data_IF_015365020089
#
_entry.id   IF_015365020089
#
_cell.length_a   1.000
_cell.length_b   1.000
_cell.length_c   1.000
_cell.angle_alpha   90.00
_cell.angle_beta   90.00
_cell.angle_gamma   90.00
#
_symmetry.space_group_name_H-M   'P 1'
#
loop_
_entity.id
_entity.type
_entity.pdbx_description
1 polymer ?
#
# COMPACT_ATOMS: atom_id res chain seq x y z
N UNK A 1 -24.00 7.00 7.45
CA UNK A 1 -22.55 7.64 6.47
C UNK A 1 -21.47 8.19 6.88
N UNK A 2 -20.40 8.18 6.47
CA UNK A 2 -19.56 8.99 6.72
C UNK A 2 -19.25 9.90 5.94
N UNK A 3 -18.15 11.21 6.94
CA UNK A 3 -17.87 12.25 5.34
C UNK A 3 -16.31 11.83 5.19
N UNK A 4 -16.25 11.81 3.65
CA UNK A 4 -15.14 11.13 3.24
C UNK A 4 -14.42 13.48 2.57
N UNK A 5 -13.14 13.50 2.98
CA UNK A 5 -12.40 14.27 1.95
C UNK A 5 -11.74 13.58 1.35
N UNK A 6 -11.39 13.85 -0.26
CA UNK A 6 -10.66 13.65 -0.86
C UNK A 6 -9.34 14.25 -1.98
N UNK A 7 -8.08 14.23 -1.43
CA UNK A 7 -6.56 14.47 -1.52
C UNK A 7 -6.04 14.25 -2.75
N UNK A 8 -6.90 14.46 -4.05
CA UNK A 8 -5.61 14.09 -5.55
C UNK A 8 -4.51 14.98 -5.33
N UNK A 9 -3.66 13.98 -5.71
CA UNK A 9 -2.16 14.15 -5.98
C UNK A 9 -1.50 15.14 -5.05
N UNK A 10 -1.58 15.49 -3.77
CA UNK A 10 -1.14 16.26 -2.34
C UNK A 10 0.37 17.00 -3.26
N UNK A 11 0.80 17.69 -3.42
CA UNK A 11 2.16 18.67 -2.83
C UNK A 11 2.58 17.17 -1.90
N UNK A 12 3.50 16.49 -2.20
CA UNK A 12 4.69 15.43 -1.66
C UNK A 12 5.77 15.94 -1.01
N UNK A 13 6.11 16.99 -1.20
CA UNK A 13 7.38 17.34 -0.73
C UNK A 13 7.54 18.23 0.68
N UNK A 14 6.06 18.25 1.44
CA UNK A 14 5.92 18.57 2.47
C UNK A 14 4.97 17.83 3.16
N UNK A 15 4.15 18.01 3.84
CA UNK A 15 3.24 17.52 4.94
C UNK A 15 1.95 18.64 4.87
N UNK A 16 2.36 19.54 4.45
CA UNK A 16 0.99 20.79 4.32
C UNK A 16 0.24 20.73 3.63
N UNK A 17 0.00 19.80 2.63
CA UNK A 17 -1.11 19.26 1.83
C UNK A 17 -2.26 18.41 2.65
N UNK A 18 -1.37 17.58 2.86
CA UNK A 18 -2.10 16.33 4.25
C UNK A 18 -2.96 16.91 5.41
N UNK A 19 -2.68 17.79 5.58
CA UNK A 19 -3.15 19.19 6.66
C UNK A 19 -4.36 19.68 6.20
N UNK A 20 -4.27 19.95 5.50
CA UNK A 20 -5.41 20.97 4.04
C UNK A 20 -6.76 20.37 4.85
N UNK A 21 -7.19 19.08 4.60
CA UNK A 21 -8.61 19.05 5.30
C UNK A 21 -9.01 18.65 6.93
N UNK A 22 -8.17 19.48 7.81
CA UNK A 22 -7.98 19.03 8.83
C UNK A 22 -7.68 17.65 9.39
N UNK A 23 -6.95 17.06 10.83
CA UNK A 23 -7.00 15.53 11.43
C UNK A 23 -8.36 14.66 10.79
N UNK A 24 -7.77 14.12 10.02
CA UNK A 24 -8.67 12.58 10.01
C UNK A 24 -9.26 11.94 11.37
N UNK A 25 -10.93 11.76 11.71
CA UNK A 25 -10.85 11.35 12.92
C UNK A 25 -10.86 10.02 12.83
N UNK A 26 -11.21 9.21 11.69
CA UNK A 26 -10.95 7.57 11.97
C UNK A 26 -9.78 6.79 10.93
N UNK A 27 -9.31 8.03 10.21
CA UNK A 27 -8.02 7.37 9.11
C UNK A 27 -8.11 8.02 8.10
N UNK A 28 -6.69 7.72 7.29
CA UNK A 28 -6.15 8.21 5.96
C UNK A 28 -6.40 6.55 5.32
N UNK A 29 -6.83 6.91 4.09
CA UNK A 29 -6.76 5.76 3.06
C UNK A 29 -5.97 6.21 1.50
N UNK A 30 -4.97 5.63 1.50
CA UNK A 30 -3.85 5.95 0.36
C UNK A 30 -3.60 5.11 -0.85
N UNK A 31 -4.06 5.65 -1.85
CA UNK A 31 -3.19 4.73 -3.25
C UNK A 31 -3.01 5.47 -4.31
N UNK A 32 -1.98 4.71 -4.85
CA UNK A 32 -0.90 5.31 -5.93
C UNK A 32 -1.80 5.67 -7.32
N UNK A 33 -2.86 5.53 -7.35
CA UNK A 33 -3.95 5.92 -8.52
C UNK A 33 -4.05 5.19 -9.33
N UNK A 34 -4.80 4.67 -10.30
CA UNK A 34 -5.09 3.84 -11.56
C UNK A 34 -4.27 2.88 -12.04
N UNK A 35 -3.27 3.07 -11.72
CA UNK A 35 -2.29 2.62 -12.60
C UNK A 35 -0.45 2.59 -11.65
N UNK A 36 0.23 1.41 -11.83
CA UNK A 36 1.37 1.68 -11.19
C UNK A 36 2.57 2.62 -11.27
N UNK A 37 2.91 3.77 -10.60
CA UNK A 37 3.74 4.75 -10.64
C UNK A 37 5.37 4.66 -11.50
N UNK A 38 5.55 3.39 -11.52
CA UNK A 38 7.24 3.19 -12.16
C UNK A 38 6.74 2.76 -13.57
N UNK A 39 5.67 1.98 -13.17
CA UNK A 39 4.76 1.72 -15.24
C UNK A 39 4.49 3.24 -15.37
N UNK A 40 3.54 3.97 -14.83
CA UNK A 40 3.61 5.36 -15.00
C UNK A 40 4.94 6.39 -15.54
N UNK A 41 5.36 6.34 -15.21
CA UNK A 41 6.63 8.05 -15.65
C UNK A 41 8.11 6.89 -16.28
N UNK A 42 7.77 5.70 -15.98
CA UNK A 42 9.08 4.80 -16.92
C UNK A 42 8.74 3.72 -18.23
N UNK A 43 9.26 4.06 -19.09
CA UNK A 43 9.55 3.18 -20.19
C UNK A 43 10.17 1.79 -19.59
N UNK A 44 10.42 0.71 -20.44
CA UNK A 44 10.29 -0.80 -20.27
C UNK A 44 12.60 -0.71 -19.83
N UNK A 45 12.91 0.23 -21.10
CA UNK A 45 14.09 0.47 -20.92
C UNK A 45 14.58 1.72 -19.35
N UNK A 46 13.90 1.39 -18.95
CA UNK A 46 14.00 2.34 -17.61
C UNK A 46 14.52 3.99 -17.96
N UNK A 47 13.69 5.01 -19.04
CA UNK A 47 14.00 6.02 -19.33
C UNK A 47 12.85 6.78 -19.04
N UNK A 48 12.77 7.99 -17.87
CA UNK A 48 11.84 8.57 -18.18
C UNK A 48 11.15 8.98 -18.64
N UNK A 49 9.47 9.01 -19.32
CA UNK A 49 9.08 9.17 -20.00
C UNK A 49 8.37 11.35 -19.70
N UNK A 50 8.35 11.85 -20.86
CA UNK A 50 8.14 13.48 -20.67
C UNK A 50 6.86 13.65 -20.22
N UNK A 51 5.73 12.85 -19.80
CA UNK A 51 4.72 12.98 -19.76
C UNK A 51 4.18 12.14 -18.82
N UNK A 52 3.37 12.58 -17.72
CA UNK A 52 2.35 11.67 -16.88
C UNK A 52 0.96 11.80 -17.21
N UNK A 53 0.63 11.45 -18.08
CA UNK A 53 -1.12 10.90 -18.20
C UNK A 53 -1.96 11.38 -17.31
N UNK A 54 -1.68 11.00 -16.04
CA UNK A 54 -2.44 10.86 -15.07
C UNK A 54 -2.21 12.19 -13.71
N UNK A 55 -1.46 13.00 -14.55
CA UNK A 55 -1.54 13.96 -13.67
C UNK A 55 -2.20 15.29 -15.09
N UNK A 56 -2.68 16.18 -13.94
CA UNK A 56 -3.06 17.62 -14.87
C UNK A 56 -1.86 17.76 -15.51
N UNK A 57 -2.47 18.36 -16.75
CA UNK A 57 -1.87 18.89 -18.51
C UNK A 57 -0.70 17.88 -18.58
N UNK A 58 -0.67 16.96 -17.95
CA UNK A 58 0.14 15.71 -18.21
C UNK A 58 1.60 16.14 -17.95
N UNK A 59 1.53 16.84 -16.79
CA UNK A 59 3.35 16.86 -16.25
C UNK A 59 3.58 16.41 -15.66
N UNK A 60 4.93 15.81 -15.59
CA UNK A 60 5.84 14.91 -14.56
C UNK A 60 6.40 15.58 -13.67
N UNK A 61 6.36 14.89 -12.46
CA UNK A 61 6.63 15.43 -11.34
C UNK A 61 5.84 15.48 -10.43
N UNK A 62 4.72 15.94 -10.68
CA UNK A 62 3.30 15.82 -9.87
C UNK A 62 3.07 14.92 -9.01
N UNK A 63 3.23 13.65 -9.35
CA UNK A 63 2.94 12.59 -8.42
C UNK A 63 4.71 12.02 -8.10
N UNK A 64 4.60 11.77 -7.12
CA UNK A 64 6.10 10.90 -6.99
C UNK A 64 6.32 9.31 -7.30
N UNK A 65 7.73 8.83 -7.82
CA UNK A 65 7.83 7.43 -7.74
C UNK A 65 7.34 7.02 -6.65
N UNK A 66 6.97 5.92 -6.78
CA UNK A 66 6.03 5.43 -5.35
C UNK A 66 5.37 5.75 -4.81
N UNK A 67 4.40 6.37 -4.88
CA UNK A 67 3.57 7.50 -4.02
C UNK A 67 3.10 6.99 -3.30
N UNK A 68 2.24 5.46 -3.04
CA UNK A 68 1.66 5.02 -2.04
C UNK A 68 3.07 4.79 -0.41
N UNK A 69 3.88 4.76 -1.14
CA UNK A 69 5.16 4.92 -0.09
C UNK A 69 5.29 6.04 0.42
N UNK A 70 5.84 7.25 -0.52
CA UNK A 70 5.56 9.02 -0.41
C UNK A 70 3.96 9.44 0.39
N UNK A 71 2.86 8.91 -0.06
CA UNK A 71 2.11 9.67 0.51
C UNK A 71 1.52 9.30 1.78
N UNK A 72 1.79 7.90 2.62
CA UNK A 72 1.97 7.25 3.53
C UNK A 72 3.19 7.92 4.78
N UNK A 73 4.06 8.05 4.35
CA UNK A 73 5.23 8.57 5.15
C UNK A 73 5.02 10.22 5.50
N UNK A 74 4.19 10.94 4.21
CA UNK A 74 3.74 11.98 4.85
C UNK A 74 2.06 12.40 5.09
N UNK A 75 1.59 11.60 5.28
CA UNK A 75 0.26 11.34 6.14
C UNK A 75 0.92 11.02 7.36
N UNK A 76 2.17 10.04 7.95
CA UNK A 76 2.19 9.84 9.54
C UNK A 76 2.88 10.96 9.99
N UNK A 77 3.93 11.68 8.96
CA UNK A 77 4.64 13.02 9.41
C UNK A 77 3.33 14.12 9.66
N UNK A 78 2.00 14.41 9.03
CA UNK A 78 0.73 15.06 9.23
C UNK A 78 0.31 14.13 10.69
N UNK A 79 -0.15 13.39 11.02
CA UNK A 79 -0.92 12.82 11.83
C UNK A 79 -0.37 11.60 11.94
N UNK A 80 0.77 11.84 13.62
CA UNK A 80 1.69 10.28 13.99
C UNK A 80 0.96 9.33 14.65
N UNK A 81 -0.70 9.68 14.86
CA UNK A 81 -1.47 8.72 15.89
C UNK A 81 -2.69 8.32 15.31
N UNK A 82 -2.88 8.78 13.54
CA UNK A 82 -4.06 8.66 12.68
C UNK A 82 -3.80 7.25 12.29
N UNK A 83 -4.91 6.09 12.72
CA UNK A 83 -4.51 5.13 11.28
C UNK A 83 -4.62 5.50 9.90
N UNK A 84 -3.48 4.46 9.55
CA UNK A 84 -3.23 4.98 7.72
C UNK A 84 -3.52 3.43 7.21
N UNK A 85 -4.13 2.93 6.13
CA UNK A 85 -4.48 1.92 5.47
C UNK A 85 -4.23 2.54 3.70
N UNK A 86 -3.09 1.61 3.55
CA UNK A 86 -2.81 1.34 1.56
C UNK A 86 -3.17 0.62 1.04
N UNK A 87 -3.64 1.10 -0.19
CA UNK A 87 -4.44 0.42 -1.27
C UNK A 87 -4.03 0.51 -2.84
N UNK A 88 -5.08 -0.19 -3.55
CA UNK A 88 -4.57 0.33 -5.30
C UNK A 88 -3.98 -0.79 -5.50
N UNK A 89 -3.70 -0.52 -6.83
CA UNK A 89 -2.82 -1.57 -7.63
C UNK A 89 -1.15 -1.21 -7.13
N UNK A 90 -0.54 -0.30 -6.90
CA UNK A 90 0.61 -0.31 -6.38
C UNK A 90 1.38 -0.88 -5.04
N UNK A 91 -0.29 -1.27 -4.12
CA UNK A 91 0.32 -1.50 -3.14
C UNK A 91 -0.09 -3.19 -3.04
N UNK A 92 -1.15 -3.63 -3.62
CA UNK A 92 -1.45 -4.65 -4.04
C UNK A 92 -0.20 -5.82 -4.70
N UNK A 93 0.39 -5.03 -5.86
CA UNK A 93 1.48 -5.94 -6.45
C UNK A 93 2.90 -6.05 -5.23
N UNK A 94 3.01 -5.10 -4.52
CA UNK A 94 3.89 -5.08 -3.54
C UNK A 94 3.79 -5.89 -1.87
N UNK A 95 2.40 -6.02 -1.68
CA UNK A 95 2.19 -6.51 -0.43
C UNK A 95 2.90 -7.75 0.15
N UNK A 96 3.68 -8.33 -0.87
CA UNK A 96 4.69 -9.42 0.07
C UNK A 96 6.41 -9.47 -0.84
N UNK A 97 7.21 -9.87 -0.73
CA UNK A 97 8.22 -10.04 -0.92
C UNK A 97 8.44 -10.07 -2.77
N UNK A 98 8.97 -9.03 -3.48
CA UNK A 98 8.54 -8.92 -4.96
C UNK A 98 9.57 -8.47 -5.41
N UNK A 99 9.38 -8.67 -6.95
CA UNK A 99 10.77 -8.43 -7.46
C UNK A 99 10.60 -6.99 -8.10
N UNK A 100 11.68 -6.21 -7.46
CA UNK A 100 11.75 -4.38 -8.02
C UNK A 100 11.98 -4.22 -9.22
N UNK A 101 11.62 -4.07 -10.49
CA UNK A 101 12.40 -4.75 -11.90
C UNK A 101 13.07 -3.10 -12.24
N UNK A 102 13.04 -2.02 -11.12
CA UNK A 102 13.54 -0.92 -11.22
C UNK A 102 15.12 -0.99 -10.79
N UNK A 103 15.24 -1.12 -9.71
CA UNK A 103 16.01 -1.25 -8.79
C UNK A 103 16.62 -2.63 -8.90
N UNK A 104 16.21 -3.41 -9.60
CA UNK A 104 16.97 -5.16 -10.15
C UNK A 104 16.83 -5.81 -8.91
N UNK A 105 15.97 -5.63 -8.11
CA UNK A 105 16.40 -6.06 -6.74
C UNK A 105 15.32 -7.28 -6.14
N UNK A 106 15.22 -7.99 -5.41
CA UNK A 106 14.14 -8.67 -4.59
C UNK A 106 13.87 -7.12 -3.09
N UNK A 107 11.92 -6.82 -3.10
CA UNK A 107 12.22 -6.08 -1.97
C UNK A 107 11.23 -7.00 -0.64
N UNK A 108 10.90 -6.20 0.40
CA UNK A 108 10.43 -6.63 1.17
C UNK A 108 8.91 -6.30 0.42
N UNK A 109 7.79 -6.89 1.59
CA UNK A 109 6.23 -5.79 1.43
C UNK A 109 6.28 -4.67 1.65
N UNK A 110 6.06 -3.69 1.09
CA UNK A 110 5.56 -2.36 1.12
C UNK A 110 5.42 -2.04 2.46
N UNK A 111 4.48 -2.73 3.32
CA UNK A 111 4.60 -2.23 4.38
C UNK A 111 5.54 -2.65 5.68
N UNK A 112 6.67 -2.75 5.20
CA UNK A 112 8.27 -1.93 5.43
C UNK A 112 8.38 -0.64 5.46
N UNK A 113 7.94 -0.47 3.95
CA UNK A 113 8.90 0.48 3.75
C UNK A 113 7.70 2.23 4.08
N UNK A 114 6.14 1.76 3.82
CA UNK A 114 4.89 2.51 3.66
C UNK A 114 5.00 2.55 5.93
N UNK A 115 4.73 3.59 6.40
CA UNK A 115 4.34 3.44 8.11
C UNK A 115 3.23 3.61 7.66
N UNK A 116 2.15 2.46 7.38
CA UNK A 116 0.90 2.50 7.09
C UNK A 116 0.66 1.11 8.37
N UNK A 117 -0.85 0.85 9.05
CA UNK A 117 -1.24 -0.10 9.97
C UNK A 117 -1.26 -1.28 9.10
N UNK A 118 -2.04 -1.19 8.01
CA UNK A 118 -2.89 -2.27 7.24
C UNK A 118 -2.58 -1.94 5.76
N UNK A 119 -2.47 -2.47 5.03
CA UNK A 119 -2.69 -3.00 3.65
C UNK A 119 -4.05 -3.77 3.03
N UNK A 120 -5.27 -2.86 2.04
CA UNK A 120 -5.77 -3.62 1.60
C UNK A 120 -5.81 -3.66 -0.20
N UNK A 121 -5.73 -5.30 -0.30
CA UNK A 121 -5.51 -5.76 -1.71
C UNK A 121 -6.61 -6.36 -2.64
N UNK A 122 -6.84 -6.14 -3.79
CA UNK A 122 -7.67 -6.43 -4.74
C UNK A 122 -9.13 -5.59 -5.09
N UNK A 123 -10.55 -6.33 -5.06
CA UNK A 123 -11.36 -5.66 -4.69
C UNK A 123 -11.79 -5.55 -3.21
N UNK A 124 -11.30 -4.07 -3.27
CA UNK A 124 -10.87 -3.44 -1.67
C UNK A 124 -12.31 -2.89 -0.88
N UNK A 125 -13.80 -2.59 -1.48
CA UNK A 125 -14.76 -2.20 -0.94
C UNK A 125 -14.78 -2.52 0.28
N UNK A 126 -15.32 -4.19 0.07
CA UNK A 126 -16.15 -4.18 1.59
C UNK A 126 -14.88 -4.38 2.60
N UNK A 127 -13.64 -4.87 2.56
CA UNK A 127 -12.85 -4.72 3.39
C UNK A 127 -12.77 -3.27 4.10
N UNK A 128 -12.54 -2.11 2.93
CA UNK A 128 -12.67 -0.81 3.10
C UNK A 128 -13.70 -0.14 4.49
N UNK A 129 -14.83 -0.64 4.04
CA UNK A 129 -16.30 -0.52 4.34
C UNK A 129 -16.13 -1.13 5.97
N UNK A 130 -15.58 -2.21 5.98
CA UNK A 130 -15.47 -2.83 7.42
C UNK A 130 -14.23 -2.28 8.10
N UNK A 131 -13.07 -2.14 7.71
CA UNK A 131 -12.03 -1.20 8.56
C UNK A 131 -13.08 0.31 8.76
N UNK A 132 -13.56 0.52 7.81
CA UNK A 132 -14.35 2.07 8.10
C UNK A 132 -15.03 2.13 9.75
N UNK A 133 -15.78 0.62 9.59
CA UNK A 133 -16.84 -0.06 10.89
C UNK A 133 -16.09 0.04 11.48
N UNK A 134 -15.23 -0.49 12.23
CA UNK A 134 -14.27 -0.86 12.69
C UNK A 134 -13.74 0.27 13.58
N UNK A 135 -12.66 1.28 13.12
CA UNK A 135 -11.99 2.53 13.09
C UNK A 135 -13.21 3.03 13.79
N UNK A 136 -14.06 3.54 13.24
CA UNK A 136 -15.65 4.30 13.91
C UNK A 136 -16.14 3.96 15.36
N UNK A 137 -15.56 2.54 15.45
CA UNK A 137 -15.93 1.98 17.08
C UNK A 137 -14.73 1.93 17.67
N UNK A 138 -14.16 2.72 17.36
CA UNK A 138 -12.64 2.44 18.13
C UNK A 138 -11.91 1.55 18.89
N UNK A 139 -11.89 0.05 17.32
CA UNK A 139 -10.95 -0.67 17.33
C UNK A 139 -9.83 -0.07 17.05
N UNK A 140 -8.18 -0.75 17.74
CA UNK A 140 -7.40 -0.45 17.38
C UNK A 140 -7.42 -1.31 16.05
N UNK A 141 -5.89 -0.42 14.81
CA UNK A 141 -5.85 -1.26 13.67
C UNK A 141 -4.95 -2.29 13.82
N UNK A 142 -4.42 -2.96 15.47
CA UNK A 142 -3.62 -4.14 15.81
C UNK A 142 -5.22 -5.24 15.75
N UNK A 143 -6.17 -5.33 15.84
CA UNK A 143 -6.94 -5.62 16.06
C UNK A 143 -7.62 -6.24 14.93
N UNK A 144 -7.65 -5.35 13.72
CA UNK A 144 -8.14 -5.63 12.58
C UNK A 144 -7.35 -6.50 11.51
N UNK A 145 -7.06 -7.75 12.10
CA UNK A 145 -6.29 -8.98 11.50
C UNK A 145 -7.44 -10.17 10.78
N UNK A 146 -8.88 -9.73 10.74
CA UNK A 146 -9.56 -11.08 10.55
C UNK A 146 -10.66 -10.53 9.26
N UNK A 147 -9.91 -9.71 8.92
CA UNK A 147 -10.87 -8.75 7.54
C UNK A 147 -10.00 -9.71 5.97
N UNK A 148 -10.97 -9.94 5.20
CA UNK A 148 -10.03 -10.65 4.06
C UNK A 148 -10.11 -9.89 3.67
N UNK A 149 -9.22 -9.82 2.21
CA UNK A 149 -8.55 -8.71 1.57
C UNK A 149 -7.82 -7.76 1.95
N UNK A 150 -7.07 -8.03 3.02
CA UNK A 150 -6.37 -7.50 3.57
C UNK A 150 -4.93 -7.78 4.03
N UNK A 151 -3.45 -7.12 4.29
CA UNK A 151 -2.32 -7.50 4.93
C UNK A 151 -1.65 -6.30 5.56
N UNK A 152 -1.12 -7.09 6.68
CA UNK A 152 -0.63 -6.44 8.30
C UNK A 152 0.68 -7.24 8.47
N UNK A 153 1.46 -6.54 9.22
CA UNK A 153 2.78 -6.98 9.84
C UNK A 153 2.55 -6.97 11.42
N UNK A 154 2.35 -8.30 11.86
CA UNK A 154 2.79 -9.04 12.66
C UNK A 154 4.18 -9.88 13.17
N UNK A 155 4.29 -10.11 14.67
CA UNK A 155 5.39 -10.98 15.35
C UNK A 155 4.69 -11.84 15.74
N UNK A 156 3.50 -11.72 16.25
CA UNK A 156 2.28 -12.76 16.31
C UNK A 156 1.35 -13.18 15.78
N UNK A 157 1.32 -14.17 15.45
CA UNK A 157 0.36 -15.37 14.72
C UNK A 157 -0.60 -15.62 15.37
N UNK A 158 -1.44 -15.00 15.76
CA UNK A 158 -2.81 -15.77 16.57
C UNK A 158 -3.38 -16.90 16.12
N UNK A 159 -4.58 -17.39 17.06
CA UNK A 159 -5.76 -18.48 15.97
C UNK A 159 -6.17 -17.56 14.84
N UNK A 160 -6.14 -18.39 13.36
CA UNK A 160 -6.10 -18.37 12.56
C UNK A 160 -8.04 -18.50 11.92
N UNK A 161 -9.44 -17.74 12.07
CA UNK A 161 -10.20 -17.69 10.97
C UNK A 161 -10.08 -18.46 10.04
N UNK A 162 -9.08 -18.39 9.07
CA UNK A 162 -9.07 -19.11 7.95
C UNK A 162 -7.84 -20.41 7.61
N UNK A 163 -8.23 -20.68 6.10
CA UNK A 163 -6.98 -21.54 5.99
C UNK A 163 -5.66 -21.07 5.79
N UNK A 164 -4.38 -21.39 6.42
CA UNK A 164 -3.12 -21.36 6.52
C UNK A 164 -2.34 -21.27 5.18
N UNK A 165 -1.73 -20.94 4.51
CA UNK A 165 -0.57 -20.85 3.70
C UNK A 165 0.43 -20.51 4.12
N UNK A 166 1.88 -21.29 4.33
CA UNK A 166 3.24 -20.47 4.45
C UNK A 166 3.73 -20.58 2.95
N UNK A 167 4.37 -19.24 2.75
CA UNK A 167 4.75 -18.66 1.74
C UNK A 167 6.52 -18.66 2.10
N UNK A 168 7.35 -18.88 1.31
CA UNK A 168 9.35 -18.75 1.65
C UNK A 168 8.82 -17.46 2.54
N UNK A 169 9.71 -17.19 3.31
CA UNK A 169 10.18 -16.04 3.81
C UNK A 169 10.87 -14.97 2.33
N UNK A 170 11.00 -13.93 3.08
CA UNK A 170 12.56 -12.27 2.29
C UNK A 170 13.14 -13.07 1.96
N UNK A 171 14.07 -13.34 3.19
CA UNK A 171 15.44 -13.95 2.76
C UNK A 171 16.04 -15.62 1.91
N UNK A 172 14.80 -16.34 1.75
CA UNK A 172 14.74 -17.58 1.18
C UNK A 172 14.40 -17.06 0.00
N UNK A 173 13.45 -16.05 -0.29
CA UNK A 173 13.15 -15.06 -1.90
C UNK A 173 14.45 -14.69 -2.40
N UNK A 174 15.24 -13.35 -1.41
CA UNK A 174 16.14 -13.16 -1.91
C UNK A 174 17.54 -14.37 -2.23
N UNK A 175 17.58 -15.01 -1.66
CA UNK A 175 19.04 -16.44 -1.87
C UNK A 175 18.40 -16.97 -2.85
N UNK A 176 16.88 -17.37 -3.31
CA UNK A 176 16.72 -18.61 -4.39
C UNK A 176 15.55 -18.66 -5.21
N UNK A 177 16.09 -18.44 -6.32
CA UNK A 177 14.82 -18.40 -7.52
C UNK A 177 13.69 -19.08 -7.68
N UNK A 178 13.78 -20.77 -6.84
CA UNK A 178 12.98 -21.42 -6.58
C UNK A 178 12.17 -21.29 -5.54
N UNK A 179 12.47 -20.57 -4.61
CA UNK A 179 11.57 -20.02 -3.42
C UNK A 179 11.09 -19.04 -3.84
N UNK A 180 11.50 -18.12 -4.50
CA UNK A 180 10.84 -16.96 -5.52
C UNK A 180 9.64 -17.72 -6.13
N UNK A 181 9.74 -18.57 -7.37
CA UNK A 181 8.38 -18.99 -7.87
C UNK A 181 7.61 -19.97 -6.86
N UNK A 182 8.04 -20.24 -5.93
CA UNK A 182 7.04 -21.40 -4.46
C UNK A 182 6.33 -19.97 -3.95
N UNK A 183 6.93 -18.80 -3.67
CA UNK A 183 6.44 -17.54 -2.86
C UNK A 183 4.71 -16.88 -4.01
N UNK A 184 5.13 -16.91 -4.94
CA UNK A 184 4.32 -16.65 -6.33
C UNK A 184 3.22 -17.46 -6.43
N UNK A 185 3.55 -18.72 -6.65
CA UNK A 185 2.64 -19.83 -6.82
C UNK A 185 2.00 -19.63 -5.53
N UNK A 186 2.09 -19.92 -4.62
CA UNK A 186 1.27 -19.82 -3.38
C UNK A 186 0.52 -18.14 -3.59
N UNK A 187 1.14 -17.61 -3.65
CA UNK A 187 -0.22 -16.07 -3.45
C UNK A 187 -0.99 -16.36 -4.83
N UNK A 188 -0.62 -16.69 -5.99
CA UNK A 188 -1.43 -16.94 -6.90
C UNK A 188 -2.68 -17.72 -6.48
N UNK A 189 -2.17 -19.10 -5.86
CA UNK A 189 -3.23 -20.15 -5.47
C UNK A 189 -4.28 -19.68 -4.61
N UNK A 190 -3.54 -19.11 -3.38
CA UNK A 190 -4.67 -18.19 -2.00
C UNK A 190 -5.24 -17.47 -2.40
N UNK A 191 -5.16 -16.56 -3.82
CA UNK A 191 -5.73 -15.34 -4.31
C UNK A 191 -7.21 -16.11 -4.92
#
# INVERSE_FOLDING_TARGET
GYRVAILPQPDWHSAEDFRAMGKPRYGVLIGGGNLDSMVAHYTVAKRRRTRDLYSEGGEMGKRPDRPTIVYANRAREAWPDVPIVIGGLEASLRRFAHYDYWDDKVRRSILFDAPADLLVYGMGESATAEIARRLARKAPPSELTDIPGTAYITDQVGELKFHRADAPGYEAVCADKAAYARATKIEYDEH
#
